data_IF_587988775236
#
_entry.id   IF_587988775236
#
_cell.length_a   1.000
_cell.length_b   1.000
_cell.length_c   1.000
_cell.angle_alpha   90.00
_cell.angle_beta   90.00
_cell.angle_gamma   90.00
#
_symmetry.space_group_name_H-M   'P 1'
#
loop_
_entity.id
_entity.type
_entity.pdbx_description
1 polymer ?
#
# COMPACT_ATOMS: atom_id res chain seq x y z
N UNK A 1 -7.61 -12.85 23.12
CA UNK A 1 -8.51 -12.99 21.69
C UNK A 1 -8.33 -11.87 20.94
N UNK A 2 -7.77 -12.15 19.89
CA UNK A 2 -7.75 -10.63 19.26
C UNK A 2 -9.38 -10.22 18.69
N UNK A 3 -9.36 -8.94 18.89
CA UNK A 3 -10.75 -8.32 18.68
C UNK A 3 -10.52 -7.70 17.39
N UNK A 4 -11.16 -8.35 16.51
CA UNK A 4 -11.55 -8.55 15.13
C UNK A 4 -12.19 -7.11 14.99
N UNK A 5 -11.87 -6.01 14.30
CA UNK A 5 -12.84 -4.91 13.83
C UNK A 5 -14.15 -5.38 13.50
N UNK A 6 -15.00 -4.39 13.74
CA UNK A 6 -16.70 -5.03 13.49
C UNK A 6 -16.51 -4.89 11.79
N UNK A 7 -16.00 -4.26 10.95
CA UNK A 7 -15.76 -3.69 9.34
C UNK A 7 -15.39 -4.51 8.63
N UNK A 8 -14.75 -5.91 9.62
CA UNK A 8 -13.85 -6.72 9.06
C UNK A 8 -14.84 -8.07 9.56
N UNK A 9 -16.11 -7.84 10.22
CA UNK A 9 -16.86 -9.09 10.61
C UNK A 9 -16.74 -10.18 9.51
N UNK A 10 -16.85 -9.79 7.89
CA UNK A 10 -17.04 -10.63 7.15
C UNK A 10 -15.93 -10.98 6.01
N UNK A 11 -14.82 -9.95 6.07
CA UNK A 11 -14.00 -10.43 5.21
C UNK A 11 -13.29 -11.52 5.41
N UNK A 12 -12.85 -12.23 4.27
CA UNK A 12 -12.09 -13.58 4.19
C UNK A 12 -10.61 -13.43 4.82
N UNK A 13 -10.45 -12.79 5.01
CA UNK A 13 -8.65 -12.51 5.75
C UNK A 13 -9.14 -13.40 6.91
N UNK A 14 -7.83 -14.29 7.32
CA UNK A 14 -8.02 -14.85 8.52
C UNK A 14 -9.21 -15.86 8.49
N UNK A 15 -9.85 -16.33 8.26
CA UNK A 15 -10.74 -17.56 7.48
C UNK A 15 -9.76 -18.63 6.82
N UNK A 16 -10.45 -19.76 6.76
CA UNK A 16 -10.66 -20.42 5.25
C UNK A 16 -11.45 -20.50 4.46
N UNK A 17 -10.95 -21.01 2.96
CA UNK A 17 -11.54 -20.17 1.95
C UNK A 17 -11.32 -21.07 0.48
N UNK A 18 -12.19 -21.64 0.08
CA UNK A 18 -11.93 -22.67 -1.15
C UNK A 18 -11.42 -22.00 -1.95
N UNK A 19 -10.66 -22.04 -3.30
CA UNK A 19 -10.08 -21.82 -4.12
C UNK A 19 -11.52 -21.74 -5.24
N UNK A 20 -11.76 -19.92 -5.91
CA UNK A 20 -12.57 -20.69 -7.03
C UNK A 20 -11.92 -21.58 -7.90
N UNK A 21 -12.91 -21.92 -8.47
CA UNK A 21 -12.89 -22.90 -9.97
C UNK A 21 -13.01 -21.88 -11.06
N UNK A 22 -13.82 -21.23 -11.01
CA UNK A 22 -14.43 -19.59 -12.22
C UNK A 22 -14.20 -18.42 -11.89
N UNK A 23 -14.43 -17.61 -12.51
CA UNK A 23 -14.27 -16.23 -12.55
C UNK A 23 -15.51 -15.81 -11.44
N UNK A 24 -15.27 -14.84 -10.53
CA UNK A 24 -16.42 -14.49 -9.74
C UNK A 24 -16.03 -13.18 -9.11
N UNK A 25 -16.63 -12.58 -9.55
CA UNK A 25 -16.62 -10.87 -8.85
C UNK A 25 -17.18 -10.56 -7.56
N UNK A 26 -18.26 -11.48 -6.86
CA UNK A 26 -18.79 -11.50 -5.90
C UNK A 26 -17.77 -11.34 -4.51
N UNK A 27 -16.55 -12.06 -4.87
CA UNK A 27 -15.34 -12.70 -3.49
C UNK A 27 -14.59 -11.23 -3.56
N UNK A 28 -15.20 -10.05 -4.06
CA UNK A 28 -14.43 -9.11 -3.73
C UNK A 28 -14.96 -8.23 -2.69
N UNK A 29 -14.09 -8.00 -1.34
CA UNK A 29 -14.85 -7.41 -0.20
C UNK A 29 -14.24 -6.06 0.15
N UNK A 30 -15.01 -5.20 -0.36
CA UNK A 30 -14.54 -3.41 0.30
C UNK A 30 -14.39 -3.28 1.72
N UNK A 31 -13.35 -2.65 1.94
CA UNK A 31 -13.23 -2.15 3.56
C UNK A 31 -13.41 -0.22 3.01
N UNK A 32 -14.48 0.04 4.03
CA UNK A 32 -14.60 1.49 4.34
C UNK A 32 -13.23 2.39 4.96
N UNK A 33 -12.59 3.48 4.11
CA UNK A 33 -11.84 4.37 4.20
C UNK A 33 -12.22 4.85 5.47
N UNK A 34 -13.42 5.30 5.67
CA UNK A 34 -13.73 6.32 6.45
C UNK A 34 -13.14 5.65 8.13
N UNK A 35 -13.45 4.28 8.48
CA UNK A 35 -13.84 3.93 10.15
C UNK A 35 -12.22 4.22 10.73
N UNK A 36 -10.94 3.72 9.35
CA UNK A 36 -9.43 4.20 9.61
C UNK A 36 -9.27 5.87 10.06
N UNK A 37 -9.54 6.60 8.62
CA UNK A 37 -9.38 7.54 8.59
C UNK A 37 -10.06 8.74 9.86
N UNK A 38 -10.88 8.42 10.56
CA UNK A 38 -11.72 8.94 11.64
C UNK A 38 -10.82 9.41 13.16
N UNK A 39 -10.08 8.12 13.54
CA UNK A 39 -8.94 8.34 14.71
C UNK A 39 -8.01 9.33 13.96
N UNK A 40 -7.58 9.35 12.70
CA UNK A 40 -6.30 10.88 12.15
C UNK A 40 -7.03 11.91 12.03
N UNK A 41 -8.37 12.10 12.52
CA UNK A 41 -9.17 13.15 12.46
C UNK A 41 -9.50 13.89 10.87
N UNK A 42 -9.15 13.03 9.88
CA UNK A 42 -9.63 12.70 8.46
C UNK A 42 -10.85 12.82 7.88
N UNK A 43 -11.81 13.91 7.66
CA UNK A 43 -12.87 13.69 7.17
C UNK A 43 -12.92 13.82 5.87
N UNK A 44 -14.64 12.51 5.90
CA UNK A 44 -14.89 12.09 4.22
C UNK A 44 -14.82 13.39 3.20
N UNK A 45 -14.46 12.95 1.81
CA UNK A 45 -14.15 14.43 1.37
C UNK A 45 -13.39 15.22 1.43
N UNK A 46 -12.76 15.54 2.44
CA UNK A 46 -11.78 16.81 2.86
C UNK A 46 -10.61 15.85 3.17
N UNK A 47 -9.34 15.16 2.43
CA UNK A 47 -8.57 14.58 2.38
C UNK A 47 -7.22 15.66 2.35
N UNK A 48 -6.23 15.27 3.10
CA UNK A 48 -5.16 16.07 3.41
C UNK A 48 -4.35 16.03 2.55
N UNK A 49 -4.61 14.92 1.74
CA UNK A 49 -3.21 14.39 0.65
C UNK A 49 -4.32 13.70 -0.57
N UNK A 50 -3.09 14.34 -1.74
CA UNK A 50 -3.75 13.15 -2.88
C UNK A 50 -2.78 11.95 -2.63
N UNK A 51 -3.20 10.96 -3.39
CA UNK A 51 -2.10 9.63 -3.14
C UNK A 51 -3.37 8.14 -4.51
N UNK A 52 -2.29 7.60 -4.46
CA UNK A 52 -3.01 5.83 -4.60
C UNK A 52 -2.62 4.80 -3.54
N UNK A 53 -3.02 3.89 -3.63
CA UNK A 53 -2.35 2.59 -3.24
C UNK A 53 -2.49 1.80 -4.84
N UNK A 54 -0.77 1.35 -5.09
CA UNK A 54 -0.84 1.17 -6.12
C UNK A 54 0.08 -0.54 -5.21
N UNK A 55 -0.91 -1.42 -6.44
CA UNK A 55 -0.75 -3.01 -6.05
C UNK A 55 0.28 -3.77 -7.34
N UNK A 56 1.19 -4.45 -6.72
CA UNK A 56 1.13 -5.64 -7.82
C UNK A 56 0.75 -6.95 -7.88
N UNK A 57 0.17 -7.43 -8.63
CA UNK A 57 -0.20 -8.97 -8.50
C UNK A 57 0.57 -9.90 -9.21
N UNK A 58 1.42 -10.60 -8.75
CA UNK A 58 2.35 -11.58 -9.42
C UNK A 58 1.89 -12.77 -10.43
N UNK A 59 0.78 -13.02 -10.02
CA UNK A 59 -0.15 -14.27 -9.83
C UNK A 59 -0.79 -14.85 -10.59
N UNK A 60 -1.08 -13.27 -11.58
CA UNK A 60 -2.15 -13.61 -12.33
C UNK A 60 -1.65 -14.09 -13.71
N UNK A 61 -2.93 -15.29 -13.93
CA UNK A 61 -3.26 -15.92 -14.87
C UNK A 61 -4.25 -16.51 -15.35
N UNK A 62 -4.91 -16.73 -16.76
CA UNK A 62 -6.21 -17.04 -17.14
C UNK A 62 -5.99 -17.80 -18.56
N UNK A 63 -6.80 -18.24 -19.23
CA UNK A 63 -6.92 -19.32 -20.84
C UNK A 63 -7.18 -18.03 -21.61
N UNK A 64 -6.41 -18.19 -22.56
CA UNK A 64 -7.05 -17.64 -23.78
C UNK A 64 -8.20 -18.73 -24.55
N UNK A 65 -8.79 -17.84 -25.60
CA UNK A 65 -9.87 -18.31 -26.34
C UNK A 65 -9.90 -19.79 -26.94
N UNK A 66 -8.44 -20.34 -26.96
CA UNK A 66 -7.92 -21.63 -27.43
C UNK A 66 -7.96 -22.69 -25.80
N UNK A 67 -7.99 -21.94 -24.83
CA UNK A 67 -7.56 -22.59 -23.44
C UNK A 67 -5.88 -22.96 -23.14
N UNK A 68 -4.97 -22.25 -23.45
CA UNK A 68 -3.79 -22.14 -23.95
C UNK A 68 -3.25 -21.38 -21.99
N UNK A 69 -2.95 -21.64 -21.14
CA UNK A 69 -2.69 -20.66 -20.12
C UNK A 69 -1.73 -19.12 -20.99
N UNK A 70 -2.31 -18.51 -20.35
CA UNK A 70 -1.45 -17.08 -20.27
C UNK A 70 -0.83 -16.45 -19.02
N UNK A 71 0.13 -15.64 -18.49
CA UNK A 71 0.85 -15.56 -17.29
C UNK A 71 0.98 -13.90 -17.72
N UNK A 72 0.94 -13.17 -16.57
CA UNK A 72 0.99 -11.41 -16.51
C UNK A 72 1.39 -11.32 -15.35
N UNK A 73 2.05 -9.99 -15.08
CA UNK A 73 2.16 -9.31 -13.58
C UNK A 73 1.48 -8.28 -13.72
N UNK A 74 0.38 -8.06 -12.80
CA UNK A 74 -0.79 -7.04 -13.32
C UNK A 74 -0.30 -5.70 -11.66
N UNK A 75 -0.24 -4.58 -12.58
CA UNK A 75 -0.37 -3.26 -11.71
C UNK A 75 -1.69 -2.75 -11.32
N UNK A 76 -2.11 -2.42 -10.60
CA UNK A 76 -3.33 -1.63 -10.17
C UNK A 76 -2.93 -0.48 -9.38
N UNK A 77 -3.64 0.31 -10.05
CA UNK A 77 -3.76 1.83 -9.33
C UNK A 77 -5.07 2.62 -8.44
N UNK A 78 -4.92 2.05 -6.91
CA UNK A 78 -6.76 2.28 -6.61
C UNK A 78 -6.47 3.87 -5.89
N UNK A 79 -6.93 4.94 -6.22
CA UNK A 79 -6.95 6.51 -6.06
C UNK A 79 -7.28 6.30 -4.47
N UNK A 80 -6.43 7.05 -3.79
CA UNK A 80 -6.75 7.36 -2.39
C UNK A 80 -8.28 8.60 -2.00
N UNK A 81 -8.83 8.51 -2.89
CA UNK A 81 -9.61 9.51 -2.76
C UNK A 81 -11.09 8.24 -2.43
N UNK A 82 -10.76 6.88 -3.20
CA UNK A 82 -11.87 6.09 -3.48
C UNK A 82 -12.36 5.75 -1.80
N UNK A 83 -13.80 5.26 -1.81
CA UNK A 83 -14.56 5.22 -0.56
C UNK A 83 -14.41 4.06 0.13
N UNK A 84 -13.93 2.87 -0.93
CA UNK A 84 -13.35 1.79 -0.02
C UNK A 84 -11.90 1.23 -0.58
N UNK A 85 -11.31 0.48 0.14
CA UNK A 85 -9.79 0.01 -0.01
C UNK A 85 -10.63 -1.43 -0.41
N UNK A 86 -9.58 -2.46 -1.00
CA UNK A 86 -9.92 -3.83 -1.66
C UNK A 86 -8.94 -4.86 -0.25
N UNK A 87 -9.90 -5.52 0.48
CA UNK A 87 -9.33 -6.80 0.96
C UNK A 87 -8.55 -7.11 0.56
N UNK A 88 -6.89 -7.81 0.70
CA UNK A 88 -5.98 -8.03 -0.30
C UNK A 88 -5.99 -9.86 -0.53
N UNK A 89 -6.50 -10.65 0.40
CA UNK A 89 -6.87 -12.02 0.29
C UNK A 89 -8.38 -12.29 -0.78
N UNK A 90 -9.43 -11.25 0.20
CA UNK A 90 -10.53 -11.38 -1.63
C UNK A 90 -10.05 -11.07 -2.42
N UNK A 91 -9.28 -9.79 -2.72
CA UNK A 91 -8.78 -9.72 -4.55
C UNK A 91 -7.70 -10.54 -5.18
N UNK A 92 -7.06 -11.64 -3.85
CA UNK A 92 -6.30 -12.71 -4.34
C UNK A 92 -7.33 -13.80 -4.78
N UNK A 93 -8.05 -14.08 -4.08
CA UNK A 93 -9.54 -14.86 -4.34
C UNK A 93 -10.06 -14.70 -5.96
N UNK A 94 -10.66 -13.74 -6.09
CA UNK A 94 -11.08 -12.40 -7.25
C UNK A 94 -10.57 -13.20 -8.41
N UNK A 95 -8.59 -12.74 -8.31
CA UNK A 95 -7.83 -13.20 -8.91
C UNK A 95 -7.52 -14.76 -9.58
N UNK A 96 -7.51 -15.36 -8.75
CA UNK A 96 -8.12 -16.79 -8.96
C UNK A 96 -8.70 -17.12 -10.14
N UNK A 97 -9.71 -16.78 -9.80
CA UNK A 97 -10.95 -17.32 -10.37
C UNK A 97 -10.97 -17.14 -11.83
N UNK A 98 -9.63 -16.07 -12.25
CA UNK A 98 -9.05 -15.94 -13.72
C UNK A 98 -8.55 -17.01 -13.91
N UNK A 99 -8.04 -18.15 -12.94
CA UNK A 99 -7.08 -19.26 -14.00
C UNK A 99 -7.77 -20.08 -15.13
N UNK A 100 -8.99 -20.67 -14.48
CA UNK A 100 -9.62 -21.69 -15.54
C UNK A 100 -10.72 -20.48 -16.38
N UNK A 101 -10.70 -19.66 -16.17
CA UNK A 101 -11.31 -19.04 -17.44
C UNK A 101 -11.20 -18.69 -18.41
N UNK A 102 -11.82 -18.19 -19.59
CA UNK A 102 -11.31 -18.21 -20.80
C UNK A 102 -11.58 -16.79 -21.30
N UNK A 103 -10.72 -16.03 -21.67
CA UNK A 103 -10.89 -14.08 -22.38
C UNK A 103 -10.43 -14.76 -23.86
N UNK A 104 -11.10 -13.68 -24.65
CA UNK A 104 -11.10 -13.53 -25.78
C UNK A 104 -9.59 -12.62 -26.21
N UNK A 105 -9.07 -11.78 -25.51
CA UNK A 105 -7.72 -11.19 -25.52
C UNK A 105 -7.28 -10.91 -24.23
N UNK A 106 -5.69 -9.88 -24.30
CA UNK A 106 -5.73 -9.34 -23.21
C UNK A 106 -6.28 -7.97 -22.73
N UNK A 107 -7.07 -7.15 -23.63
CA UNK A 107 -7.67 -6.32 -23.46
C UNK A 107 -8.94 -6.60 -22.22
N UNK A 108 -9.76 -7.96 -23.10
CA UNK A 108 -10.90 -7.98 -22.23
C UNK A 108 -10.70 -8.10 -20.26
N UNK A 109 -9.56 -9.05 -20.46
CA UNK A 109 -9.15 -9.43 -19.12
C UNK A 109 -8.87 -7.79 -18.12
N UNK A 110 -8.31 -7.06 -18.86
CA UNK A 110 -7.92 -5.31 -18.66
C UNK A 110 -9.65 -4.67 -17.80
N UNK A 111 -10.10 -4.66 -19.14
CA UNK A 111 -11.65 -4.16 -18.79
C UNK A 111 -12.75 -4.93 -17.82
N UNK A 112 -12.45 -5.92 -17.90
CA UNK A 112 -13.22 -7.01 -16.36
C UNK A 112 -12.62 -6.32 -15.16
N UNK A 113 -11.36 -6.36 -15.27
CA UNK A 113 -10.67 -6.04 -13.79
C UNK A 113 -11.09 -4.43 -13.15
N UNK A 114 -10.90 -3.80 -14.11
CA UNK A 114 -10.95 -2.26 -13.81
C UNK A 114 -12.44 -2.02 -13.82
N UNK A 115 -13.34 -2.75 -14.58
CA UNK A 115 -14.95 -2.44 -14.02
C UNK A 115 -15.33 -2.90 -12.77
N UNK A 116 -15.06 -4.16 -12.18
CA UNK A 116 -14.79 -5.02 -11.24
C UNK A 116 -14.46 -4.44 -9.87
N UNK A 117 -13.13 -3.85 -9.83
CA UNK A 117 -12.75 -3.35 -8.85
C UNK A 117 -13.28 -1.63 -8.84
N UNK A 118 -13.37 -0.99 -10.26
CA UNK A 118 -14.00 0.20 -9.38
C UNK A 118 -15.30 -0.04 -8.69
N UNK A 119 -16.21 -0.90 -9.12
CA UNK A 119 -17.39 -1.23 -8.94
C UNK A 119 -17.23 -1.28 -7.18
N UNK A 120 -16.39 -2.00 -6.36
CA UNK A 120 -16.15 -2.20 -4.99
C UNK A 120 -15.28 -1.45 -4.48
N UNK A 121 -14.63 -0.87 -5.17
CA UNK A 121 -13.98 -0.04 -4.83
C UNK A 121 -14.70 2.19 -4.75
N UNK A 122 -15.73 2.04 -5.67
CA UNK A 122 -16.33 3.24 -5.89
C UNK A 122 -15.83 4.28 -6.30
N UNK A 123 -14.78 3.99 -7.19
CA UNK A 123 -13.77 5.08 -8.07
C UNK A 123 -12.73 3.95 -8.96
N UNK A 124 -12.54 4.53 -9.98
CA UNK A 124 -11.81 4.02 -11.04
C UNK A 124 -10.21 3.47 -10.89
N UNK A 125 -10.49 2.33 -11.38
CA UNK A 125 -8.87 1.74 -10.82
C UNK A 125 -8.11 1.22 -12.32
N UNK A 126 -6.74 1.97 -12.16
CA UNK A 126 -6.31 1.46 -13.60
C UNK A 126 -5.71 0.46 -13.36
N UNK A 127 -5.65 -0.99 -14.63
CA UNK A 127 -5.49 -1.99 -14.60
C UNK A 127 -4.18 -1.82 -15.97
N UNK A 128 -2.50 -2.23 -15.61
CA UNK A 128 -1.68 -2.77 -16.33
C UNK A 128 -1.37 -3.86 -16.17
N UNK A 129 -0.99 -4.48 -17.29
CA UNK A 129 -0.80 -6.32 -17.17
C UNK A 129 1.02 -5.86 -18.08
N UNK A 130 1.93 -7.10 -17.49
CA UNK A 130 3.39 -7.05 -17.95
C UNK A 130 3.61 -8.23 -18.29
N UNK A 131 4.44 -8.30 -19.20
CA UNK A 131 5.28 -9.81 -19.51
C UNK A 131 6.14 -9.82 -18.37
N UNK A 132 6.64 -11.02 -18.19
CA UNK A 132 7.01 -11.61 -16.64
C UNK A 132 8.84 -10.86 -16.47
N UNK A 133 8.97 -10.46 -17.52
CA UNK A 133 10.71 -10.31 -17.86
C UNK A 133 10.45 -8.69 -18.30
N UNK A 134 9.18 -7.77 -17.84
CA UNK A 134 9.34 -6.71 -18.58
C UNK A 134 10.26 -5.87 -17.68
N UNK A 135 10.76 -4.85 -18.13
CA UNK A 135 11.91 -3.85 -17.55
C UNK A 135 11.50 -3.03 -16.74
N UNK A 136 10.27 -2.66 -16.58
CA UNK A 136 9.54 -2.33 -15.20
C UNK A 136 9.25 -2.77 -13.81
N UNK A 137 9.43 -4.43 -14.38
CA UNK A 137 9.28 -5.12 -12.89
C UNK A 137 10.72 -5.57 -12.27
N UNK A 138 11.48 -5.00 -13.32
CA UNK A 138 13.42 -4.59 -12.58
C UNK A 138 13.62 -3.82 -11.06
N UNK A 139 14.30 -4.54 -9.89
CA UNK A 139 14.40 -4.07 -8.76
C UNK A 139 15.05 -2.61 -8.73
N UNK A 140 14.99 -1.95 -8.36
CA UNK A 140 15.54 -0.36 -7.95
C UNK A 140 15.59 0.25 -6.66
N UNK A 141 16.32 1.35 -6.36
CA UNK A 141 16.73 0.97 -4.71
C UNK A 141 15.72 2.74 -4.62
N UNK A 142 15.65 3.06 -3.72
CA UNK A 142 15.59 3.96 -3.28
C UNK A 142 16.13 5.13 -3.47
N UNK A 143 15.93 6.54 -3.39
CA UNK A 143 16.50 7.30 -3.26
C UNK A 143 16.71 8.60 -2.42
N UNK A 144 17.72 9.30 -2.51
CA UNK A 144 17.84 9.83 -0.98
C UNK A 144 18.64 9.41 0.22
N UNK A 145 18.96 9.42 1.06
CA UNK A 145 19.59 9.27 2.49
C UNK A 145 18.81 8.32 3.17
N UNK A 146 20.09 6.78 3.11
CA UNK A 146 19.61 5.86 4.06
C UNK A 146 19.39 6.40 5.60
N UNK A 147 18.19 6.25 6.42
CA UNK A 147 18.65 5.99 7.87
C UNK A 147 18.88 5.20 8.90
N UNK A 148 19.09 3.58 7.83
CA UNK A 148 19.35 2.41 8.18
C UNK A 148 20.62 2.09 9.30
N UNK A 149 21.56 3.01 9.07
CA UNK A 149 22.81 3.24 9.80
C UNK A 149 22.57 4.04 11.19
N UNK A 150 21.83 4.81 11.47
CA UNK A 150 21.92 5.06 12.45
C UNK A 150 22.51 4.18 14.06
N UNK A 151 23.48 4.22 14.58
CA UNK A 151 23.54 3.50 15.86
C UNK A 151 22.79 4.27 17.13
N UNK A 152 21.70 3.77 17.34
CA UNK A 152 20.47 4.41 18.58
C UNK A 152 20.10 3.44 19.23
N UNK A 153 20.16 3.55 20.51
CA UNK A 153 19.01 2.53 21.09
C UNK A 153 17.47 2.75 21.43
N UNK A 154 17.15 1.50 21.23
CA UNK A 154 15.64 1.74 21.01
C UNK A 154 14.84 0.33 22.33
N UNK A 155 14.28 1.57 23.28
CA UNK A 155 13.17 0.61 23.88
C UNK A 155 12.31 1.04 24.54
N UNK A 156 11.56 1.39 23.31
CA UNK A 156 10.07 1.59 23.07
C UNK A 156 9.79 1.02 21.47
N UNK A 157 8.75 0.45 21.36
CA UNK A 157 8.35 0.17 19.87
C UNK A 157 6.83 0.14 19.60
N UNK A 158 6.27 1.66 20.10
CA UNK A 158 5.41 2.55 20.14
C UNK A 158 5.28 3.49 19.36
N UNK A 159 4.34 3.61 17.92
CA UNK A 159 4.48 5.00 17.04
C UNK A 159 4.28 6.43 17.55
N UNK A 160 5.46 7.42 18.02
CA UNK A 160 5.40 8.55 18.79
C UNK A 160 4.77 9.65 17.88
N UNK A 161 4.67 10.14 18.08
CA UNK A 161 4.27 11.71 16.61
C UNK A 161 5.82 12.96 17.64
N UNK A 162 5.58 12.11 18.98
CA UNK A 162 6.38 13.22 19.65
C UNK A 162 8.08 12.88 19.30
N UNK A 163 8.68 11.94 18.95
CA UNK A 163 9.81 11.75 18.33
C UNK A 163 9.95 12.62 17.00
N UNK A 164 9.00 13.08 16.22
CA UNK A 164 9.51 14.04 15.21
C UNK A 164 9.37 15.37 15.43
N UNK A 165 10.56 15.71 15.40
CA UNK A 165 11.71 17.19 15.92
C UNK A 165 12.56 17.64 14.47
N UNK A 166 12.21 18.96 14.46
CA UNK A 166 12.42 19.45 13.16
C UNK A 166 13.67 20.91 13.81
N UNK A 167 14.42 21.33 12.89
CA UNK A 167 15.07 22.49 13.38
C UNK A 167 14.48 23.71 12.69
N UNK A 168 15.73 24.75 13.03
CA UNK A 168 14.85 26.07 12.18
C UNK A 168 15.23 25.92 10.48
N UNK A 169 16.16 25.48 9.79
CA UNK A 169 16.68 24.94 8.40
C UNK A 169 15.77 24.59 7.47
N UNK A 170 15.12 24.85 6.90
CA UNK A 170 14.18 24.62 5.89
C UNK A 170 15.33 23.96 4.50
N UNK A 171 14.90 23.04 4.44
CA UNK A 171 15.78 22.27 3.38
C UNK A 171 15.19 21.20 2.33
N UNK A 172 15.12 20.69 1.44
CA UNK A 172 14.16 20.08 0.61
C UNK A 172 15.50 18.82 0.61
N UNK A 173 14.43 17.71 0.73
CA UNK A 173 15.97 16.33 0.65
C UNK A 173 14.33 15.14 0.55
N UNK A 174 15.30 13.96 0.08
CA UNK A 174 14.74 12.65 0.85
C UNK A 174 15.25 11.47 1.71
N UNK A 175 14.41 11.31 2.25
CA UNK A 175 15.06 10.39 3.41
C UNK A 175 14.24 8.95 3.04
N UNK A 176 14.83 7.52 3.61
CA UNK A 176 14.51 6.53 3.11
C UNK A 176 14.71 5.24 4.49
N UNK A 177 13.70 4.72 4.60
CA UNK A 177 14.51 3.48 5.62
C UNK A 177 14.01 2.23 5.14
N UNK A 178 14.32 1.07 5.35
CA UNK A 178 14.47 -0.16 4.86
C UNK A 178 13.54 -1.28 6.36
N UNK A 179 13.39 -0.28 7.35
CA UNK A 179 13.16 -1.12 8.69
C UNK A 179 11.72 -1.00 9.02
N UNK A 180 10.87 -0.07 8.30
CA UNK A 180 9.48 -0.33 8.54
C UNK A 180 8.86 -1.61 8.11
N UNK A 181 8.34 -1.89 9.53
CA UNK A 181 7.63 -3.50 10.00
C UNK A 181 6.33 -2.95 10.61
N UNK A 182 4.77 -3.26 10.51
CA UNK A 182 3.76 -3.16 11.12
C UNK A 182 3.57 -4.84 11.64
N UNK A 183 1.99 -5.06 11.81
CA UNK A 183 1.76 -6.25 12.19
C UNK A 183 0.33 -6.10 11.45
N UNK A 184 -0.58 -7.23 10.43
CA UNK A 184 -1.60 -6.80 9.99
C UNK A 184 -2.83 -7.17 11.19
N UNK A 185 -3.69 -6.23 11.15
CA UNK A 185 -4.94 -6.21 12.02
C UNK A 185 -5.64 -7.33 12.20
N UNK A 186 -5.61 -8.24 11.15
CA UNK A 186 -6.81 -9.37 10.96
C UNK A 186 -5.74 -10.16 11.52
N UNK A 187 -4.61 -10.65 10.97
CA UNK A 187 -3.93 -12.10 11.23
C UNK A 187 -2.53 -11.88 12.03
N UNK A 188 -2.21 -10.64 12.76
CA UNK A 188 -1.28 -10.28 14.18
C UNK A 188 0.22 -10.98 12.84
N UNK A 189 -0.37 -11.37 11.59
CA UNK A 189 1.13 -11.78 10.91
C UNK A 189 2.16 -9.88 10.24
N UNK A 190 3.78 -10.31 10.50
CA UNK A 190 4.35 -9.60 10.36
C UNK A 190 4.35 -8.98 8.77
N UNK A 191 4.17 -7.35 8.61
CA UNK A 191 4.35 -6.98 7.10
C UNK A 191 5.53 -6.27 7.61
N UNK A 192 5.94 -6.08 6.37
CA UNK A 192 7.62 -5.91 6.16
C UNK A 192 7.72 -4.64 4.95
N UNK A 193 8.10 -3.25 5.09
CA UNK A 193 8.69 -2.51 4.05
C UNK A 193 9.60 -1.42 4.07
N UNK A 194 9.66 -0.81 3.02
CA UNK A 194 10.40 0.17 3.28
C UNK A 194 9.51 1.57 3.03
N UNK A 195 10.27 2.57 3.38
CA UNK A 195 9.40 3.68 3.30
C UNK A 195 10.04 5.01 3.11
N UNK A 196 9.52 5.80 2.18
CA UNK A 196 10.59 6.71 1.23
C UNK A 196 9.49 8.32 1.72
N UNK A 197 10.65 9.34 2.71
CA UNK A 197 9.70 10.71 2.76
C UNK A 197 10.40 11.52 2.06
N UNK A 198 9.91 12.25 0.92
CA UNK A 198 10.36 13.32 0.27
C UNK A 198 9.81 14.39 0.40
N UNK A 199 10.39 15.31 1.26
CA UNK A 199 9.87 16.99 1.42
C UNK A 199 10.50 18.29 1.30
N UNK A 200 9.76 19.23 1.87
CA UNK A 200 10.41 21.03 1.27
C UNK A 200 10.18 21.11 2.88
N UNK A 201 10.58 21.38 3.83
CA UNK A 201 10.55 22.08 5.15
C UNK A 201 11.35 22.07 5.80
N UNK A 202 10.71 22.56 7.50
CA UNK A 202 12.17 22.56 8.62
C UNK A 202 12.94 20.93 8.48
N UNK A 203 14.08 20.74 8.69
CA UNK A 203 14.90 19.63 8.89
C UNK A 203 14.88 18.71 9.88
N UNK A 204 13.86 17.96 9.22
CA UNK A 204 13.64 16.51 10.35
C UNK A 204 15.11 16.14 11.16
N UNK A 205 14.80 16.06 12.02
CA UNK A 205 15.73 14.67 12.95
C UNK A 205 16.14 13.54 12.73
N UNK A 206 17.21 13.35 12.45
CA UNK A 206 17.62 11.41 11.67
C UNK A 206 16.69 10.65 13.02
N UNK A 207 17.85 10.93 13.96
CA UNK A 207 17.57 10.13 15.24
C UNK A 207 15.60 9.79 15.18
N UNK A 208 15.07 10.94 15.70
CA UNK A 208 14.32 10.95 16.00
C UNK A 208 12.86 10.49 15.17
N UNK A 209 13.08 10.80 13.47
CA UNK A 209 12.57 10.33 12.28
C UNK A 209 12.63 8.63 12.19
N UNK A 210 13.87 8.04 12.33
CA UNK A 210 14.00 6.56 12.58
C UNK A 210 13.47 6.13 13.69
N UNK A 211 13.41 6.84 14.77
CA UNK A 211 12.70 6.09 16.22
C UNK A 211 11.31 6.12 15.88
N UNK A 212 10.79 6.73 15.18
CA UNK A 212 8.99 6.71 14.99
C UNK A 212 8.65 6.07 13.68
N UNK A 213 9.94 5.56 12.45
CA UNK A 213 9.62 5.14 12.51
C UNK A 213 9.88 3.23 12.53
N UNK A 214 10.00 3.04 13.51
CA UNK A 214 10.41 1.84 14.49
C UNK A 214 9.83 1.42 15.11
N UNK A 215 9.04 2.66 15.77
CA UNK A 215 7.90 2.31 16.65
C UNK A 215 6.79 1.81 15.65
N UNK A 216 6.43 1.88 14.43
CA UNK A 216 5.33 0.66 13.99
C UNK A 216 5.76 -0.61 14.06
N UNK A 217 6.59 -1.06 14.86
CA UNK A 217 7.30 -2.54 14.63
C UNK A 217 6.36 -3.35 14.98
N UNK A 218 5.35 -2.55 16.17
CA UNK A 218 4.39 -3.67 16.83
C UNK A 218 2.99 -3.42 16.34
N UNK A 219 2.79 -1.63 16.07
CA UNK A 219 1.69 -1.58 15.54
C UNK A 219 1.06 -2.19 15.25
N UNK A 220 -0.48 -2.66 14.90
CA UNK A 220 -0.92 -2.89 14.14
C UNK A 220 -2.18 -2.52 13.21
N UNK A 221 -1.86 -2.36 11.84
CA UNK A 221 -2.70 -1.60 10.81
C UNK A 221 -2.69 -2.30 9.37
N UNK A 222 -3.63 -1.48 8.65
CA UNK A 222 -3.53 -1.71 7.19
C UNK A 222 -1.91 -0.95 6.90
N UNK A 223 -1.67 -1.68 5.42
CA UNK A 223 -0.32 -0.65 5.02
C UNK A 223 -0.84 0.64 4.44
N UNK A 224 -2.01 1.29 3.64
CA UNK A 224 -2.44 2.31 3.37
C UNK A 224 -2.91 3.34 4.41
N UNK A 225 -3.68 2.84 5.45
CA UNK A 225 -3.54 3.77 6.82
C UNK A 225 -2.14 3.92 7.42
N UNK A 226 -1.47 3.00 7.66
CA UNK A 226 0.20 3.17 8.38
C UNK A 226 0.76 4.37 7.40
N UNK A 227 0.56 4.41 6.11
CA UNK A 227 1.22 6.08 5.47
C UNK A 227 0.38 7.03 5.60
N UNK A 228 -1.16 6.68 5.75
CA UNK A 228 -2.03 8.10 6.41
C UNK A 228 -1.75 8.59 7.75
N UNK A 229 -1.28 7.67 8.24
CA UNK A 229 -1.01 7.77 10.14
C UNK A 229 1.03 8.47 9.65
N UNK A 230 1.62 8.01 9.20
CA UNK A 230 2.58 8.98 8.55
C UNK A 230 2.82 10.36 7.65
N UNK A 231 2.27 10.33 7.04
CA UNK A 231 1.97 11.56 6.51
C UNK A 231 0.98 12.58 7.61
N UNK A 232 0.11 12.65 8.06
CA UNK A 232 -0.35 13.62 8.85
C UNK A 232 0.03 13.38 10.16
N UNK A 233 0.72 12.65 10.75
CA UNK A 233 1.98 13.38 11.96
C UNK A 233 2.91 13.87 11.23
N UNK A 234 4.08 13.97 10.15
CA UNK A 234 4.49 14.70 9.37
C UNK A 234 4.25 15.87 9.33
N UNK A 235 2.90 15.82 8.26
CA UNK A 235 2.25 17.83 7.93
C UNK A 235 1.70 17.52 9.17
N UNK A 236 1.55 17.49 10.53
CA UNK A 236 1.15 18.12 11.91
C UNK A 236 2.26 18.75 12.82
N UNK A 237 3.46 17.93 12.91
CA UNK A 237 4.65 18.07 13.58
C UNK A 237 5.51 18.81 12.35
N UNK A 238 5.81 18.81 11.38
CA UNK A 238 6.87 19.19 10.78
C UNK A 238 6.73 20.13 9.63
N UNK A 239 5.05 20.24 9.30
CA UNK A 239 4.29 21.47 8.63
C UNK A 239 5.11 21.64 7.60
N UNK A 240 5.88 20.62 6.47
CA UNK A 240 6.12 21.23 5.19
C UNK A 240 5.71 21.44 4.30
N UNK A 241 5.77 22.46 3.53
CA UNK A 241 5.24 22.85 2.69
C UNK A 241 4.77 22.06 1.47
N UNK A 242 5.56 20.60 1.18
CA UNK A 242 5.77 19.68 0.20
C UNK A 242 5.67 18.71 0.91
N UNK A 243 5.03 17.44 0.54
CA UNK A 243 5.44 15.98 1.36
C UNK A 243 4.79 15.58 0.49
N UNK A 244 5.89 13.94 0.03
CA UNK A 244 5.15 13.01 0.05
C UNK A 244 6.30 11.59 0.59
N UNK A 245 4.93 10.72 0.75
CA UNK A 245 5.36 9.51 1.80
C UNK A 245 4.97 8.48 0.77
N UNK A 246 5.65 7.45 0.72
CA UNK A 246 5.36 6.59 -0.18
C UNK A 246 6.24 5.22 0.62
N UNK A 247 5.09 4.17 1.26
CA UNK A 247 5.53 2.65 1.44
C UNK A 247 5.41 1.85 0.54
N UNK A 248 6.60 1.08 0.69
CA UNK A 248 6.55 -0.20 -0.59
C UNK A 248 6.79 -1.78 0.22
N UNK A 249 5.73 -2.18 0.45
CA UNK A 249 5.62 -3.24 1.12
C UNK A 249 5.57 -4.64 0.70
N UNK A 250 6.84 -5.59 1.48
CA UNK A 250 6.60 -6.67 0.94
C UNK A 250 5.09 -7.71 0.07
N UNK A 251 5.12 -8.54 -0.75
CA UNK A 251 4.00 -9.25 -1.08
C UNK A 251 3.49 -9.80 0.03
N UNK A 252 2.14 -10.90 0.42
CA UNK A 252 1.87 -11.49 0.72
C UNK A 252 1.14 -12.36 -0.26
N UNK A 253 0.92 -13.43 -0.44
CA UNK A 253 -0.08 -14.55 -1.07
C UNK A 253 -0.25 -13.61 -2.57
N UNK A 254 1.07 -13.63 -3.47
CA UNK A 254 0.93 -13.59 -4.09
C UNK A 254 0.95 -11.92 -4.68
N UNK A 255 0.30 -10.53 -3.71
CA UNK A 255 -0.08 -9.40 -3.88
C UNK A 255 0.98 -8.64 -2.93
N UNK A 256 1.59 -7.52 -3.45
CA UNK A 256 2.18 -6.92 -2.39
C UNK A 256 0.74 -4.79 -2.97
N UNK A 257 1.40 -3.97 -1.99
CA UNK A 257 0.84 -2.88 -1.60
C UNK A 257 1.45 -2.08 -1.81
N UNK A 258 1.65 -0.75 -2.38
CA UNK A 258 2.68 0.21 -2.20
C UNK A 258 1.55 1.50 -2.08
N UNK A 259 0.93 2.23 -0.62
CA UNK A 259 0.03 3.19 -1.04
C UNK A 259 1.64 4.06 -0.51
N UNK A 260 1.13 5.53 -1.41
CA UNK A 260 1.50 6.91 -1.85
C UNK A 260 0.45 8.03 -0.98
N UNK A 261 1.18 9.13 -0.59
CA UNK A 261 0.58 10.18 0.00
C UNK A 261 1.09 11.23 -0.20
N UNK A 262 0.29 11.96 -1.01
CA UNK A 262 1.34 13.40 -0.72
C UNK A 262 0.56 14.61 -0.78
N UNK A 263 1.25 16.38 -0.41
CA UNK A 263 0.94 17.35 -1.08
C UNK A 263 1.03 17.89 -2.30
N UNK A 264 -0.25 18.48 -3.03
CA UNK A 264 -1.17 18.19 -4.53
C UNK A 264 0.28 19.16 -5.12
N UNK A 265 0.41 18.10 -6.35
CA UNK A 265 2.14 18.47 -7.40
C UNK A 265 3.10 17.43 -7.30
N UNK A 266 2.91 16.89 -6.21
CA UNK A 266 3.86 15.56 -5.86
C UNK A 266 3.88 14.37 -6.43
N UNK A 267 4.36 13.78 -6.98
CA UNK A 267 4.12 12.04 -7.07
C UNK A 267 5.91 11.16 -6.70
N UNK A 268 5.44 9.78 -6.67
CA UNK A 268 6.14 9.07 -5.90
C UNK A 268 7.26 8.93 -7.69
N UNK A 269 8.54 8.28 -7.10
CA UNK A 269 8.91 7.98 -8.14
C UNK A 269 9.37 6.76 -8.93
N UNK A 270 9.04 6.78 -10.64
CA UNK A 270 8.05 5.69 -11.58
C UNK A 270 9.22 5.30 -12.24
N UNK A 271 9.55 3.75 -12.58
CA UNK A 271 8.95 2.91 -11.93
C UNK A 271 9.52 2.22 -11.16
N UNK A 272 9.22 1.69 -9.96
CA UNK A 272 9.80 1.53 -8.74
C UNK A 272 9.01 0.46 -8.02
N UNK A 273 10.13 -1.03 -8.21
CA UNK A 273 10.14 -2.21 -7.43
C UNK A 273 10.96 -1.91 -6.96
N UNK A 274 10.93 -2.20 -5.09
CA UNK A 274 12.23 -2.96 -4.81
C UNK A 274 12.45 -4.42 -4.29
N UNK A 275 14.12 -4.68 -3.93
CA UNK A 275 14.89 -5.87 -4.52
C UNK A 275 13.78 -6.83 -3.08
N UNK A 276 12.94 -6.56 -2.46
CA UNK A 276 12.35 -7.49 -1.30
C UNK A 276 10.44 -7.73 -2.01
N UNK A 277 10.06 -6.96 -2.69
CA UNK A 277 8.61 -6.82 -3.03
C UNK A 277 8.65 -8.42 -3.97
#
# INVERSE_FOLDING_TARGET
MNHRPETLADAPLGRESAYPEHYDASLLYAIPRAANRAPLGIEEGALPFVGEDEWHAFEVSWLNARGKPVVAVARFRLPADSPHLIESKSWKLYLNGFNQSRFESREAVIETLERDLAHVAGAAVSVELFGVDDEALMPRRLPGECLDELDIEIDDYTPSAEHLVVGEEIVEETLHSHLLKSNCPVTGQPDWGSVLIRYRGPRLDREGLLRYLIGYRQHQDFHEHCVEHIFTDLMARARPERLLVLARYVRRGGLDISPWRATPGERPPEPLRLARQ
#
